data_IF_500858456622
#
_entry.id   IF_500858456622
#
_cell.length_a   1.000
_cell.length_b   1.000
_cell.length_c   1.000
_cell.angle_alpha   90.00
_cell.angle_beta   90.00
_cell.angle_gamma   90.00
#
_symmetry.space_group_name_H-M   'P 1'
#
loop_
_entity.id
_entity.type
_entity.pdbx_description
1 polymer ?
#
# COMPACT_ATOMS: atom_id res chain seq x y z
N UNK A 1 3.13 -32.48 28.93
CA UNK A 1 3.01 -31.50 29.32
C UNK A 1 3.78 -30.85 27.38
N UNK A 2 3.18 -31.28 26.56
CA UNK A 2 3.45 -30.82 25.11
C UNK A 2 2.16 -30.66 24.29
N UNK A 3 1.42 -29.83 24.72
CA UNK A 3 0.30 -29.34 23.72
C UNK A 3 0.71 -27.57 23.35
N UNK A 4 1.22 -27.22 24.36
CA UNK A 4 1.67 -26.00 23.91
C UNK A 4 2.40 -25.73 22.58
N UNK A 5 3.33 -26.31 22.16
CA UNK A 5 4.58 -26.80 21.08
C UNK A 5 4.07 -26.81 19.64
N UNK A 6 2.44 -26.66 19.32
CA UNK A 6 2.47 -26.89 17.97
C UNK A 6 1.21 -25.80 17.58
N UNK A 7 1.65 -24.50 18.14
CA UNK A 7 1.13 -23.53 17.43
C UNK A 7 1.73 -23.10 16.36
N UNK A 8 1.40 -23.46 15.16
CA UNK A 8 1.79 -22.74 14.19
C UNK A 8 0.87 -21.56 13.70
N UNK A 9 1.75 -20.83 13.89
CA UNK A 9 1.89 -19.11 13.32
C UNK A 9 1.53 -18.91 11.67
N UNK A 10 0.45 -19.76 11.70
CA UNK A 10 0.01 -19.05 10.30
C UNK A 10 -0.03 -17.83 9.94
N UNK A 11 0.62 -17.17 9.40
CA UNK A 11 0.65 -15.39 8.58
C UNK A 11 -0.60 -15.11 8.24
N UNK A 12 -1.25 -14.70 8.85
CA UNK A 12 -2.45 -14.47 8.57
C UNK A 12 -3.03 -13.96 7.14
N UNK A 13 -3.75 -14.74 6.38
CA UNK A 13 -3.89 -14.49 4.86
C UNK A 13 -4.21 -13.00 4.48
N UNK A 14 -4.92 -12.14 5.93
CA UNK A 14 -4.44 -10.84 5.91
C UNK A 14 -3.48 -10.00 5.62
N UNK A 15 -2.66 -10.45 5.85
CA UNK A 15 -1.18 -9.81 5.10
C UNK A 15 -0.99 -9.84 4.18
N UNK A 16 -1.14 -11.02 3.24
CA UNK A 16 -1.34 -10.76 1.99
C UNK A 16 -1.92 -10.48 1.19
N UNK A 17 -3.05 -10.29 1.54
CA UNK A 17 -4.41 -9.22 1.13
C UNK A 17 -4.06 -7.98 1.06
N UNK A 18 -3.53 -7.57 2.05
CA UNK A 18 -3.04 -5.78 2.14
C UNK A 18 -2.31 -5.63 1.36
N UNK A 19 -1.40 -6.00 0.59
CA UNK A 19 -0.02 -5.93 -0.08
C UNK A 19 -1.06 -5.97 -1.62
N UNK A 20 -1.90 -7.10 -1.85
CA UNK A 20 -2.83 -7.01 -3.19
C UNK A 20 -3.76 -5.73 -3.19
N UNK A 21 -4.72 -5.60 -2.19
CA UNK A 21 -5.03 -4.49 -1.74
C UNK A 21 -4.24 -2.90 -2.54
N UNK A 22 -3.13 -2.76 -1.78
CA UNK A 22 -2.31 -1.77 -2.07
C UNK A 22 -1.71 -1.86 -3.64
N UNK A 23 -1.58 -2.64 -3.89
CA UNK A 23 -1.02 -2.56 -5.02
C UNK A 23 -2.28 -2.47 -6.05
N UNK A 24 -3.38 -2.61 -6.24
CA UNK A 24 -4.94 -2.04 -7.02
C UNK A 24 -5.17 -0.95 -6.55
N UNK A 25 -4.89 -0.56 -5.40
CA UNK A 25 -5.06 0.92 -5.28
C UNK A 25 -4.14 2.14 -5.51
N UNK A 26 -2.99 1.86 -5.18
CA UNK A 26 -1.98 2.05 -6.13
C UNK A 26 -2.05 2.55 -7.67
N UNK A 27 -2.23 1.39 -8.91
CA UNK A 27 -2.22 1.41 -9.88
C UNK A 27 -3.41 2.43 -10.02
N UNK A 28 -4.99 2.28 -9.25
CA UNK A 28 -5.81 3.20 -9.64
C UNK A 28 -5.91 4.64 -9.09
N UNK A 29 -4.84 4.89 -8.41
CA UNK A 29 -4.38 6.11 -7.96
C UNK A 29 -3.59 6.74 -9.35
N UNK A 30 -3.06 6.24 -9.51
CA UNK A 30 -1.85 6.69 -10.63
C UNK A 30 -2.73 7.04 -12.02
N UNK A 31 -3.48 6.02 -12.13
CA UNK A 31 -4.20 6.00 -13.47
C UNK A 31 -5.41 7.19 -13.80
N UNK A 32 -5.50 7.29 -12.12
CA UNK A 32 -6.41 8.63 -12.05
C UNK A 32 -5.48 10.30 -12.49
N UNK A 33 -4.58 10.16 -11.70
CA UNK A 33 -3.48 11.33 -11.57
C UNK A 33 -3.20 11.57 -13.33
N UNK A 34 -2.79 10.57 -13.84
CA UNK A 34 -2.34 10.47 -15.28
C UNK A 34 -3.49 11.18 -16.20
N UNK A 35 -5.14 10.66 -15.96
CA UNK A 35 -6.12 11.35 -16.45
C UNK A 35 -6.11 12.73 -16.29
N UNK A 36 -6.29 12.85 -14.78
CA UNK A 36 -5.84 14.32 -14.53
C UNK A 36 -5.52 15.95 -14.69
N UNK A 37 -4.07 15.26 -14.99
CA UNK A 37 -2.69 15.67 -15.87
C UNK A 37 -3.39 16.10 -16.97
N UNK A 38 -3.58 14.86 -17.89
CA UNK A 38 -3.85 14.80 -19.08
C UNK A 38 -5.42 16.03 -19.75
N UNK A 39 -6.23 15.74 -19.01
CA UNK A 39 -7.40 16.34 -18.44
C UNK A 39 -6.85 18.32 -18.39
N UNK A 40 -6.08 18.39 -18.03
CA UNK A 40 -5.57 19.95 -16.98
C UNK A 40 -4.60 20.75 -19.05
N UNK A 41 -3.93 19.75 -19.42
CA UNK A 41 -3.11 19.93 -20.01
C UNK A 41 -4.25 20.05 -21.13
N UNK A 42 -5.41 19.60 -21.97
CA UNK A 42 -6.34 19.40 -22.69
C UNK A 42 -7.23 20.29 -22.51
N UNK A 43 -7.25 21.09 -21.22
CA UNK A 43 -8.20 22.26 -21.05
C UNK A 43 -7.31 23.75 -21.32
N UNK A 44 -5.68 23.42 -20.61
CA UNK A 44 -5.18 24.61 -20.87
C UNK A 44 -4.88 25.01 -22.36
N UNK A 45 -4.78 23.84 -23.47
CA UNK A 45 -4.90 23.47 -24.65
C UNK A 45 -6.00 24.12 -25.79
N UNK A 46 -7.31 24.28 -25.12
CA UNK A 46 -8.55 24.50 -25.63
C UNK A 46 -8.97 23.49 -26.74
N UNK A 47 -8.55 21.86 -26.50
CA UNK A 47 -8.56 21.23 -27.46
C UNK A 47 -9.93 20.99 -27.05
N UNK A 48 -10.70 20.36 -28.33
CA UNK A 48 -12.28 20.34 -29.01
C UNK A 48 -12.46 19.13 -28.38
N UNK A 49 -13.79 19.59 -27.55
CA UNK A 49 -14.46 18.81 -26.90
C UNK A 49 -15.21 17.41 -27.30
N UNK A 50 -15.56 17.69 -29.00
CA UNK A 50 -16.38 16.74 -30.00
C UNK A 50 -15.29 15.86 -30.14
N UNK A 51 -13.99 16.04 -29.80
CA UNK A 51 -12.59 14.66 -30.59
C UNK A 51 -13.44 13.73 -29.28
N UNK A 52 -13.39 12.41 -29.88
CA UNK A 52 -13.55 11.24 -29.02
C UNK A 52 -12.59 11.26 -28.26
N UNK A 53 -11.41 11.49 -28.39
CA UNK A 53 -10.00 11.06 -27.27
C UNK A 53 -10.51 11.90 -26.02
N UNK A 54 -10.83 13.53 -26.30
CA UNK A 54 -10.67 14.42 -25.47
C UNK A 54 -11.92 14.27 -24.74
N UNK A 55 -12.88 14.02 -25.01
CA UNK A 55 -14.53 13.60 -24.61
C UNK A 55 -13.76 12.30 -23.92
N UNK A 56 -13.60 10.92 -24.04
CA UNK A 56 -12.97 10.35 -22.96
C UNK A 56 -12.56 10.18 -21.73
N UNK A 57 -11.16 11.20 -22.14
CA UNK A 57 -10.31 12.01 -20.92
C UNK A 57 -11.21 12.49 -20.50
N UNK A 58 -11.80 13.56 -20.61
CA UNK A 58 -12.95 14.51 -19.61
C UNK A 58 -13.92 13.85 -18.66
N UNK A 59 -14.54 12.57 -19.90
CA UNK A 59 -15.63 12.00 -18.63
C UNK A 59 -14.89 11.01 -17.72
N UNK A 60 -13.71 10.23 -17.99
CA UNK A 60 -13.25 9.14 -17.21
C UNK A 60 -12.62 10.04 -15.99
N UNK A 61 -11.51 11.29 -16.25
CA UNK A 61 -11.07 12.53 -15.43
C UNK A 61 -12.48 12.71 -14.28
N UNK A 62 -13.83 13.18 -14.91
CA UNK A 62 -14.45 13.48 -14.22
C UNK A 62 -14.68 12.86 -12.62
N UNK A 63 -14.95 11.82 -12.56
CA UNK A 63 -15.07 10.51 -11.53
C UNK A 63 -14.30 10.84 -10.39
N UNK A 64 -12.59 10.92 -11.46
CA UNK A 64 -11.81 11.07 -10.17
C UNK A 64 -11.46 12.82 -9.71
N UNK A 65 -12.29 13.83 -10.57
CA UNK A 65 -12.66 14.91 -9.55
C UNK A 65 -13.78 15.27 -9.14
N UNK A 66 -14.83 14.56 -9.07
CA UNK A 66 -15.43 14.54 -8.81
C UNK A 66 -15.90 14.97 -7.05
N UNK A 67 -14.80 14.38 -6.00
CA UNK A 67 -14.13 14.99 -4.47
C UNK A 67 -13.99 16.05 -4.53
N UNK A 68 -13.62 17.16 -5.20
CA UNK A 68 -12.57 18.04 -5.67
C UNK A 68 -13.39 19.21 -6.16
N UNK A 69 -14.53 18.63 -6.64
CA UNK A 69 -15.49 19.62 -8.04
C UNK A 69 -16.10 20.91 -6.94
N UNK A 70 -15.82 22.05 -7.40
CA UNK A 70 -16.46 22.99 -6.67
C UNK A 70 -15.53 24.33 -6.02
N UNK A 71 -14.71 23.32 -5.28
CA UNK A 71 -13.45 23.83 -4.19
C UNK A 71 -12.96 24.47 -4.46
N UNK A 72 -12.96 24.89 -5.63
CA UNK A 72 -12.02 26.55 -6.44
C UNK A 72 -13.14 26.91 -7.38
N UNK A 73 -13.30 28.63 -7.92
CA UNK A 73 -14.51 28.85 -9.01
C UNK A 73 -13.60 28.62 -9.73
N UNK A 74 -13.88 28.54 -10.80
CA UNK A 74 -13.41 28.42 -12.17
C UNK A 74 -13.05 29.69 -12.81
N UNK A 75 -11.94 29.77 -13.08
CA UNK A 75 -11.21 31.09 -13.64
C UNK A 75 -10.78 30.38 -14.96
N UNK A 76 -11.72 31.67 -16.06
CA UNK A 76 -10.94 31.55 -17.43
C UNK A 76 -9.54 32.29 -17.36
N UNK A 77 -8.83 31.28 -18.17
CA UNK A 77 -7.39 31.81 -18.27
C UNK A 77 -6.90 31.86 -19.69
N UNK A 78 -8.25 32.67 -20.73
CA UNK A 78 -7.95 32.84 -21.99
C UNK A 78 -9.47 33.17 -22.40
N UNK A 79 -10.05 33.63 -23.90
CA UNK A 79 -11.26 33.98 -24.08
C UNK A 79 -11.70 32.47 -24.53
N UNK A 80 -11.47 31.41 -24.14
CA UNK A 80 -11.66 30.09 -24.83
C UNK A 80 -10.79 29.19 -23.61
N UNK A 81 -9.84 29.16 -23.17
CA UNK A 81 -9.41 28.14 -22.44
C UNK A 81 -9.85 28.12 -20.86
N UNK A 82 -9.86 27.39 -20.16
CA UNK A 82 -10.14 27.31 -18.63
C UNK A 82 -8.75 26.28 -17.67
N UNK A 83 -8.40 27.07 -16.56
CA UNK A 83 -7.42 26.20 -16.10
C UNK A 83 -8.09 25.56 -15.11
N UNK A 84 -8.17 24.06 -15.15
CA UNK A 84 -8.73 23.40 -14.27
C UNK A 84 -7.95 23.51 -12.50
N UNK A 85 -8.49 24.40 -11.95
CA UNK A 85 -7.45 24.33 -10.84
C UNK A 85 -7.66 23.48 -9.60
N UNK A 86 -9.00 22.88 -9.67
CA UNK A 86 -9.36 21.83 -8.80
C UNK A 86 -8.77 20.57 -9.47
N UNK A 87 -8.26 20.39 -10.82
CA UNK A 87 -7.60 19.02 -10.94
C UNK A 87 -6.43 19.08 -10.69
N UNK A 88 -5.69 20.51 -10.47
CA UNK A 88 -4.23 20.52 -10.08
C UNK A 88 -4.27 20.00 -8.95
N UNK A 89 -5.17 20.70 -7.93
CA UNK A 89 -5.39 20.48 -6.51
C UNK A 89 -5.37 18.76 -6.48
N UNK A 90 -6.54 18.12 -7.29
CA UNK A 90 -6.57 16.63 -7.05
C UNK A 90 -5.38 16.18 -7.34
N UNK A 91 -4.66 16.18 -8.03
CA UNK A 91 -3.29 15.57 -8.15
C UNK A 91 -2.71 15.64 -7.07
N UNK A 92 -2.37 16.89 -6.72
CA UNK A 92 -1.63 17.07 -5.49
C UNK A 92 -2.01 16.10 -4.25
N UNK A 93 -3.24 16.25 -4.55
CA UNK A 93 -3.70 15.21 -3.40
C UNK A 93 -3.88 13.57 -3.00
N UNK A 94 -3.98 13.55 -4.65
CA UNK A 94 -4.06 11.91 -4.93
C UNK A 94 -2.45 11.57 -4.51
N UNK A 95 -1.23 12.36 -4.62
CA UNK A 95 0.15 12.17 -5.00
C UNK A 95 0.26 11.94 -3.12
N UNK A 96 -0.59 13.07 -2.32
CA UNK A 96 -0.29 12.63 -1.21
C UNK A 96 -0.73 11.73 -0.55
N UNK A 97 -1.79 11.44 -0.92
CA UNK A 97 -2.60 10.02 -0.39
C UNK A 97 -1.24 8.97 -0.85
N UNK A 98 -1.58 8.64 -2.31
CA UNK A 98 -0.37 7.35 -2.04
C UNK A 98 0.86 7.69 -1.39
N UNK A 99 1.44 8.29 -1.03
CA UNK A 99 2.56 8.22 -0.09
C UNK A 99 2.06 8.23 1.11
N UNK A 100 0.92 8.55 1.96
CA UNK A 100 0.64 8.19 3.26
C UNK A 100 -0.14 6.44 3.43
N UNK A 101 -0.51 6.23 2.33
CA UNK A 101 -0.96 4.56 2.26
C UNK A 101 0.36 3.68 2.38
N UNK A 102 1.63 4.08 1.65
CA UNK A 102 2.55 3.61 1.50
C UNK A 102 3.74 3.69 2.47
N UNK A 103 3.52 4.61 3.18
CA UNK A 103 4.14 5.24 4.74
C UNK A 103 2.90 4.15 5.99
N UNK A 104 1.67 4.09 5.75
CA UNK A 104 1.01 3.45 6.70
C UNK A 104 1.28 2.11 6.72
N UNK A 105 1.82 1.44 5.37
CA UNK A 105 1.90 -0.25 4.94
C UNK A 105 3.25 -0.48 5.37
N UNK A 106 4.24 0.25 5.71
CA UNK A 106 5.73 0.21 5.90
C UNK A 106 5.40 0.42 7.33
N UNK A 107 4.45 0.92 7.84
CA UNK A 107 5.29 1.08 9.54
C UNK A 107 4.14 -0.59 9.92
N UNK A 108 3.27 -0.38 9.44
CA UNK A 108 2.42 -1.94 9.60
C UNK A 108 3.68 -3.16 9.41
N UNK A 109 4.36 -3.34 8.55
CA UNK A 109 5.19 -4.32 7.79
C UNK A 109 7.05 -4.55 9.20
N UNK A 110 6.98 -3.06 9.40
CA UNK A 110 8.05 -3.29 10.86
C UNK A 110 7.69 -3.60 11.65
N UNK A 111 6.27 -3.59 12.09
CA UNK A 111 6.25 -4.38 13.43
C UNK A 111 5.98 -5.61 13.12
N UNK A 112 5.61 -5.91 12.12
CA UNK A 112 5.42 -7.77 11.94
C UNK A 112 6.91 -8.56 11.94
N UNK A 113 7.70 -7.68 11.37
CA UNK A 113 8.78 -8.42 11.06
C UNK A 113 9.89 -8.13 12.75
N UNK A 114 9.57 -7.63 13.89
CA UNK A 114 10.46 -7.37 14.85
C UNK A 114 9.71 -8.72 15.61
N UNK A 115 8.46 -8.85 15.66
CA UNK A 115 7.60 -10.29 16.65
C UNK A 115 7.91 -11.52 15.84
N UNK A 116 8.37 -11.42 14.80
CA UNK A 116 8.40 -13.02 14.03
C UNK A 116 10.48 -12.96 14.22
N UNK A 117 10.77 -11.98 14.39
CA UNK A 117 12.27 -12.48 14.94
C UNK A 117 12.35 -13.17 16.31
N UNK A 118 12.05 -12.33 17.14
CA UNK A 118 11.70 -12.69 18.67
C UNK A 118 11.31 -14.22 19.18
N UNK A 119 10.10 -14.76 18.14
CA UNK A 119 9.68 -16.42 18.29
C UNK A 119 10.93 -16.89 17.56
N UNK A 120 12.28 -16.83 16.35
CA UNK A 120 12.86 -17.49 15.82
C UNK A 120 13.90 -17.70 16.61
N UNK A 121 13.94 -16.58 17.45
CA UNK A 121 15.18 -16.68 18.60
C UNK A 121 14.78 -17.70 19.66
N UNK A 122 13.46 -17.52 20.02
CA UNK A 122 13.01 -18.14 21.00
C UNK A 122 13.16 -19.81 20.88
N UNK A 123 12.92 -20.22 19.53
CA UNK A 123 12.50 -21.28 19.13
C UNK A 123 14.13 -21.94 18.89
N UNK A 124 15.30 -21.55 18.62
CA UNK A 124 16.55 -21.64 18.48
C UNK A 124 17.68 -22.40 19.85
N UNK A 125 17.04 -21.26 21.23
CA UNK A 125 17.59 -21.33 22.09
C UNK A 125 16.72 -22.21 23.03
N UNK A 126 15.20 -23.05 22.70
CA UNK A 126 15.08 -24.07 23.04
C UNK A 126 15.06 -25.77 22.50
N UNK A 127 15.58 -25.09 21.07
CA UNK A 127 16.35 -26.38 20.78
C UNK A 127 17.36 -26.73 21.07
N UNK A 128 18.52 -25.49 21.61
CA UNK A 128 19.67 -25.42 22.03
C UNK A 128 19.47 -26.38 23.36
N UNK A 129 18.44 -25.72 24.44
CA UNK A 129 19.01 -26.29 25.74
C UNK A 129 17.79 -28.20 26.05
N UNK A 130 17.10 -28.51 24.81
CA UNK A 130 16.83 -29.60 24.74
C UNK A 130 17.89 -30.58 23.63
N UNK A 131 18.71 -30.10 23.33
CA UNK A 131 20.23 -30.60 23.12
C UNK A 131 21.36 -31.23 24.07
N UNK A 132 21.03 -29.67 25.01
CA UNK A 132 22.06 -29.63 26.09
C UNK A 132 21.44 -30.89 26.82
N UNK A 133 20.16 -31.20 27.18
CA UNK A 133 19.73 -32.43 28.14
C UNK A 133 19.93 -33.55 27.73
N UNK A 134 19.77 -33.78 26.48
CA UNK A 134 20.13 -35.02 25.74
C UNK A 134 21.03 -35.46 25.86
N UNK A 135 22.45 -34.61 26.08
CA UNK A 135 23.48 -34.87 26.32
C UNK A 135 23.95 -35.05 27.40
N UNK A 136 23.42 -34.24 28.53
CA UNK A 136 23.49 -34.76 30.18
C UNK A 136 23.13 -36.00 29.85
N UNK A 137 21.86 -36.20 29.75
CA UNK A 137 20.80 -37.79 29.89
C UNK A 137 22.01 -39.20 29.23
N UNK A 138 22.50 -38.78 28.41
CA UNK A 138 22.72 -39.59 27.62
C UNK A 138 24.69 -39.94 27.71
N UNK A 139 24.73 -38.60 28.76
CA UNK A 139 26.41 -39.29 29.46
C UNK A 139 26.32 -39.75 30.83
N UNK A 140 25.05 -39.67 31.81
CA UNK A 140 24.38 -40.20 32.77
C UNK A 140 24.14 -41.32 32.55
N UNK A 141 23.43 -42.13 31.58
CA UNK A 141 23.08 -43.66 31.50
C UNK A 141 24.62 -44.12 30.92
N UNK A 142 25.56 -43.41 30.40
CA UNK A 142 27.26 -44.30 30.29
C UNK A 142 28.23 -43.79 31.47
N UNK A 143 27.58 -43.80 32.71
CA UNK A 143 28.63 -43.30 33.85
C UNK A 143 28.04 -44.34 35.16
N UNK A 144 26.37 -44.85 34.63
CA UNK A 144 25.85 -45.54 35.01
C UNK A 144 25.77 -47.68 35.02
N UNK A 145 26.63 -47.55 34.07
CA UNK A 145 26.65 -49.06 32.97
C UNK A 145 28.50 -49.48 33.20
#
# INVERSE_FOLDING_TARGET
MNEQLNKEIKVPAYLQVSKIISWFLYIWVIYGVILLAIRVFLLAFSANPTTPFVKFVYNTSSDYLAPFRGIFPTKPVGETGYLDVASLFAIIIYLLFVWLVSAAINYVQSKIDVLKEEEKDRESKLQEIEMAKALEETKTKKQTK
#
